data_IF_322680667407
#
_entry.id   IF_322680667407
#
_cell.length_a   1.000
_cell.length_b   1.000
_cell.length_c   1.000
_cell.angle_alpha   90.00
_cell.angle_beta   90.00
_cell.angle_gamma   90.00
#
_symmetry.space_group_name_H-M   'P 1'
#
loop_
_entity.id
_entity.type
_entity.pdbx_description
1 polymer ?
#
# COMPACT_ATOMS: atom_id res chain seq x y z
N UNK A 1 -5.23 0.79 2.77
CA UNK A 1 -5.66 2.12 2.29
C UNK A 1 -4.41 2.84 1.82
N UNK A 2 -4.39 3.86 0.83
CA UNK A 2 -3.18 4.83 -0.12
C UNK A 2 -3.66 6.26 0.19
N UNK A 3 -2.39 7.05 -0.05
CA UNK A 3 -2.67 8.56 -0.39
C UNK A 3 -2.01 8.47 -2.04
N UNK A 4 -3.03 8.88 -2.55
CA UNK A 4 -3.05 9.54 -3.78
C UNK A 4 -2.86 11.21 -3.51
N UNK A 5 -1.17 11.43 -4.52
CA UNK A 5 -0.88 12.62 -3.94
C UNK A 5 -1.15 13.54 -5.51
N UNK A 6 -2.12 14.32 -5.22
CA UNK A 6 -1.88 15.31 -6.60
C UNK A 6 -1.45 15.87 -7.17
N UNK A 7 -1.36 16.06 -8.54
CA UNK A 7 0.07 16.16 -9.28
C UNK A 7 0.21 17.47 -9.64
N UNK A 8 -0.25 18.63 -8.87
CA UNK A 8 -0.32 20.03 -9.25
C UNK A 8 -0.56 20.59 -8.42
N UNK A 9 -1.34 20.40 -6.94
CA UNK A 9 -2.28 20.80 -6.13
C UNK A 9 -2.19 19.83 -5.06
N UNK A 10 -1.02 19.69 -4.54
CA UNK A 10 -0.91 18.89 -3.02
C UNK A 10 -1.68 18.79 -1.62
N UNK A 11 -2.42 19.86 -1.72
CA UNK A 11 -3.13 19.98 -0.69
C UNK A 11 -4.65 19.40 -1.00
N UNK A 12 -4.59 19.08 -2.32
CA UNK A 12 -5.69 18.37 -2.73
C UNK A 12 -5.69 16.83 -2.54
N UNK A 13 -4.86 16.39 -2.06
CA UNK A 13 -4.70 14.94 -2.30
C UNK A 13 -5.83 14.22 -1.30
N UNK A 14 -5.31 13.06 -2.09
CA UNK A 14 -6.76 12.31 -1.37
C UNK A 14 -6.69 11.29 -0.34
N UNK A 15 -7.31 10.64 0.21
CA UNK A 15 -6.87 9.46 0.77
C UNK A 15 -8.08 7.85 0.68
N UNK A 16 -7.55 6.89 -0.12
CA UNK A 16 -8.50 6.20 -0.45
C UNK A 16 -7.99 4.72 0.26
N UNK A 17 -9.75 4.38 0.80
CA UNK A 17 -9.47 2.99 1.99
C UNK A 17 -10.71 2.23 1.20
N UNK A 18 -10.19 1.58 0.99
CA UNK A 18 -11.24 0.29 1.47
C UNK A 18 -11.86 -0.25 2.45
N UNK A 19 -13.28 -0.25 2.60
CA UNK A 19 -13.94 -1.31 4.26
C UNK A 19 -14.56 -2.35 3.53
N UNK A 20 -13.93 -3.33 3.88
CA UNK A 20 -14.35 -4.63 4.14
C UNK A 20 -15.93 -4.66 5.02
N UNK A 21 -16.21 -4.48 5.86
CA UNK A 21 -17.06 -4.54 6.58
C UNK A 21 -18.61 -3.75 5.59
N UNK A 22 -18.57 -2.58 5.10
CA UNK A 22 -19.63 -1.66 4.26
C UNK A 22 -19.22 -1.78 3.02
N UNK A 23 -18.70 -2.80 2.37
CA UNK A 23 -18.54 -3.16 1.17
C UNK A 23 -18.22 -2.21 0.23
N UNK A 24 -17.24 -1.05 0.39
CA UNK A 24 -17.40 0.10 -0.28
C UNK A 24 -16.29 0.10 -0.15
N UNK A 25 -15.19 1.20 -1.24
CA UNK A 25 -13.96 2.10 -1.23
C UNK A 25 -14.70 3.52 -0.97
N UNK A 26 -13.83 3.82 -0.24
CA UNK A 26 -14.08 5.62 0.50
C UNK A 26 -12.97 6.37 -0.42
N UNK A 27 -13.00 7.29 -0.71
CA UNK A 27 -12.24 8.68 -1.25
C UNK A 27 -12.55 10.06 -0.30
N UNK A 28 -11.63 10.21 0.58
CA UNK A 28 -11.78 11.05 1.69
C UNK A 28 -10.72 12.47 0.88
N UNK A 29 -10.79 13.47 1.40
CA UNK A 29 -9.76 15.06 1.52
C UNK A 29 -8.85 14.64 2.61
N UNK A 30 -7.77 15.43 2.73
CA UNK A 30 -7.04 15.81 3.41
C UNK A 30 -8.12 16.41 4.63
N UNK A 31 -8.66 17.21 4.87
CA UNK A 31 -9.84 17.82 5.64
C UNK A 31 -11.03 16.70 6.16
N UNK A 32 -10.86 15.41 5.80
CA UNK A 32 -11.64 14.29 6.31
C UNK A 32 -12.86 14.02 5.46
N UNK A 33 -13.28 14.91 4.45
CA UNK A 33 -14.71 15.08 4.30
C UNK A 33 -14.58 13.73 3.02
N UNK A 34 -15.33 12.85 2.73
CA UNK A 34 -16.12 11.91 1.60
C UNK A 34 -16.34 12.67 0.79
N UNK A 35 -15.45 12.77 -1.01
CA UNK A 35 -15.60 12.69 -1.98
C UNK A 35 -15.87 11.91 -2.66
N UNK A 36 -15.81 10.62 -2.66
CA UNK A 36 -16.80 9.74 -3.20
C UNK A 36 -17.05 8.53 -2.27
N UNK A 37 -17.99 7.44 -2.25
CA UNK A 37 -18.04 6.32 -1.91
C UNK A 37 -18.31 5.46 -3.01
N UNK A 38 -17.60 3.84 -3.26
CA UNK A 38 -17.95 3.20 -4.30
C UNK A 38 -18.39 2.27 -3.89
N UNK A 39 -19.32 1.29 -4.19
CA UNK A 39 -19.46 0.15 -4.04
C UNK A 39 -19.08 -0.91 -4.49
N UNK A 40 -18.06 -1.59 -3.53
CA UNK A 40 -16.94 -3.05 -4.01
C UNK A 40 -17.07 -4.16 -3.31
N UNK A 41 -17.73 -5.18 -3.52
CA UNK A 41 -17.99 -6.39 -2.58
C UNK A 41 -16.45 -6.81 -2.01
N UNK A 42 -16.83 -6.40 -0.69
CA UNK A 42 -15.46 -7.30 0.05
C UNK A 42 -13.95 -7.07 -0.05
N UNK A 43 -13.66 -5.29 -0.41
CA UNK A 43 -12.35 -4.92 -0.88
C UNK A 43 -11.38 -5.51 -0.26
N UNK A 44 -10.16 -5.69 -0.79
CA UNK A 44 -9.22 -6.11 -0.01
C UNK A 44 -8.16 -4.74 0.08
N UNK A 45 -7.03 -4.74 0.09
CA UNK A 45 -6.19 -4.02 0.26
C UNK A 45 -6.15 -2.87 -0.65
N UNK A 46 -5.61 -1.90 -0.70
CA UNK A 46 -6.09 -0.47 -2.17
C UNK A 46 -4.80 0.13 -1.94
N UNK A 47 -4.06 -0.23 -3.26
CA UNK A 47 -2.86 0.42 -3.39
C UNK A 47 -2.78 1.78 -4.71
N UNK A 48 -1.83 2.46 -4.74
CA UNK A 48 -1.41 3.67 -5.87
C UNK A 48 -0.64 3.35 -6.62
N UNK A 49 -0.86 3.77 -7.91
CA UNK A 49 0.70 4.35 -8.58
C UNK A 49 0.30 4.74 -9.99
N UNK A 50 1.64 5.84 -10.25
CA UNK A 50 1.31 7.15 -11.20
C UNK A 50 1.78 6.76 -12.56
N UNK A 51 1.19 7.23 -13.66
CA UNK A 51 1.57 7.45 -14.88
C UNK A 51 1.52 6.11 -15.88
N UNK A 52 0.12 5.28 -15.03
CA UNK A 52 0.33 4.18 -16.09
C UNK A 52 -0.34 4.57 -17.55
N UNK A 53 -0.08 4.30 -18.65
CA UNK A 53 -0.29 4.38 -20.09
C UNK A 53 -1.69 3.84 -20.40
N UNK A 54 -2.47 4.00 -20.96
CA UNK A 54 -4.12 4.00 -21.23
C UNK A 54 -4.62 4.63 -22.02
N UNK A 55 -5.22 4.51 -23.00
CA UNK A 55 -5.99 5.04 -24.21
C UNK A 55 -4.93 6.04 -24.90
N UNK A 56 -3.65 5.90 -24.57
CA UNK A 56 -2.76 6.93 -25.48
C UNK A 56 -2.20 8.22 -24.66
N UNK A 57 -2.75 7.87 -22.92
CA UNK A 57 -3.02 8.74 -22.01
C UNK A 57 -1.59 8.51 -20.56
N UNK A 58 -1.10 8.95 -19.78
CA UNK A 58 -0.57 8.25 -18.87
C UNK A 58 -1.85 9.03 -17.28
N UNK A 59 -2.01 7.96 -17.01
CA UNK A 59 -2.85 7.89 -15.83
C UNK A 59 -2.42 7.51 -14.84
N UNK A 60 -3.03 8.17 -13.46
CA UNK A 60 -2.95 7.43 -12.14
C UNK A 60 -4.10 6.07 -12.01
N UNK A 61 -3.12 5.39 -11.67
CA UNK A 61 -4.59 3.89 -11.02
C UNK A 61 -4.58 3.87 -9.49
N UNK A 62 -5.83 2.97 -9.17
CA UNK A 62 -5.64 2.45 -7.92
C UNK A 62 -5.77 1.02 -8.63
N UNK A 63 -5.47 0.28 -7.58
CA UNK A 63 -6.22 -1.67 -7.60
C UNK A 63 -6.59 -1.62 -6.53
N UNK A 64 -7.46 -3.00 -6.04
CA UNK A 64 -7.33 -4.12 -4.98
C UNK A 64 -7.99 -5.29 -5.43
N UNK A 65 -7.90 -5.92 -4.72
CA UNK A 65 -9.04 -7.27 -4.60
C UNK A 65 -10.35 -6.98 -4.59
N UNK A 66 -11.32 -7.34 -4.89
CA UNK A 66 -12.46 -7.65 -5.07
C UNK A 66 -12.61 -9.10 -4.54
N UNK A 67 -12.51 -9.22 -3.23
CA UNK A 67 -12.66 -10.57 -2.93
C UNK A 67 -13.31 -11.89 -2.97
N UNK A 68 -14.51 -11.41 -2.83
CA UNK A 68 -15.62 -12.05 -3.24
C UNK A 68 -15.73 -12.62 -4.29
N UNK A 69 -15.58 -11.81 -5.26
CA UNK A 69 -15.74 -12.09 -7.19
C UNK A 69 -14.43 -12.44 -7.57
N UNK A 70 -13.68 -12.65 -6.92
CA UNK A 70 -12.35 -13.50 -7.06
C UNK A 70 -11.39 -12.36 -8.17
N UNK A 71 -11.36 -11.39 -8.35
CA UNK A 71 -10.87 -10.28 -9.55
C UNK A 71 -10.23 -8.99 -8.60
N UNK A 72 -9.18 -8.70 -9.19
CA UNK A 72 -8.75 -7.41 -9.35
C UNK A 72 -9.23 -6.13 -9.99
N UNK A 73 -9.72 -5.05 -9.24
CA UNK A 73 -10.39 -4.29 -9.99
C UNK A 73 -9.51 -2.96 -10.13
N UNK A 74 -9.77 -2.43 -11.27
CA UNK A 74 -9.10 -1.23 -11.41
C UNK A 74 -9.25 0.21 -11.81
N UNK A 75 -9.49 1.33 -11.30
CA UNK A 75 -9.48 2.70 -10.94
C UNK A 75 -8.70 3.67 -11.55
N UNK A 76 -8.97 4.16 -12.14
CA UNK A 76 -7.98 5.63 -12.49
C UNK A 76 -8.76 6.74 -11.49
N UNK A 77 -7.71 7.62 -11.30
CA UNK A 77 -8.04 8.61 -10.03
C UNK A 77 -8.44 10.01 -11.38
N UNK A 78 -9.20 10.03 -11.76
CA UNK A 78 -9.55 11.65 -11.96
C UNK A 78 -9.13 13.19 -11.32
N UNK A 79 -8.30 13.84 -11.79
CA UNK A 79 -7.25 14.91 -11.39
C UNK A 79 -7.81 15.86 -10.81
N UNK A 80 -8.82 16.39 -11.62
CA UNK A 80 -10.03 17.27 -11.21
C UNK A 80 -11.19 17.50 -10.25
N UNK A 81 -11.68 16.25 -10.29
CA UNK A 81 -12.70 15.50 -9.22
C UNK A 81 -12.59 14.96 -7.91
N UNK A 82 -11.12 14.54 -8.11
CA UNK A 82 -10.06 13.53 -7.49
C UNK A 82 -11.35 12.37 -6.85
N UNK A 83 -12.02 11.97 -8.07
CA UNK A 83 -12.85 10.75 -7.80
C UNK A 83 -12.44 9.43 -8.91
N UNK A 84 -12.68 8.56 -8.42
CA UNK A 84 -12.36 6.85 -9.41
C UNK A 84 -13.16 6.66 -9.88
N UNK A 85 -12.74 6.43 -11.48
CA UNK A 85 -13.39 6.00 -12.48
C UNK A 85 -13.03 4.34 -12.91
N UNK A 86 -13.48 3.51 -12.69
CA UNK A 86 -13.47 2.21 -13.18
C UNK A 86 -12.89 1.85 -14.63
N UNK A 87 -11.77 1.42 -14.91
CA UNK A 87 -11.28 1.22 -15.97
C UNK A 87 -10.51 -0.70 -16.35
N UNK A 88 -10.85 -0.96 -15.80
CA UNK A 88 -10.44 -2.58 -15.57
C UNK A 88 -11.48 -3.04 -16.77
N UNK A 89 -11.46 -3.93 -17.69
CA UNK A 89 -12.22 -4.91 -18.70
C UNK A 89 -13.07 -6.04 -18.04
N UNK A 90 -12.95 -6.16 -16.42
CA UNK A 90 -13.52 -7.02 -15.99
C UNK A 90 -12.90 -8.98 -16.17
N UNK A 91 -11.99 -8.76 -16.92
CA UNK A 91 -11.24 -9.89 -16.86
C UNK A 91 -9.67 -10.30 -16.59
N UNK A 92 -9.60 -9.81 -15.32
CA UNK A 92 -8.70 -9.62 -14.22
C UNK A 92 -8.97 -10.63 -13.31
N UNK A 93 -9.48 -12.07 -13.65
CA UNK A 93 -9.44 -12.84 -12.92
C UNK A 93 -8.51 -13.10 -11.43
N UNK A 94 -8.71 -13.24 -10.55
CA UNK A 94 -8.00 -14.12 -9.52
C UNK A 94 -8.66 -15.26 -9.28
N UNK A 95 -7.54 -16.39 -8.16
CA UNK A 95 -8.38 -17.52 -7.71
C UNK A 95 -8.49 -16.58 -5.96
N UNK A 96 -8.25 -17.12 -4.87
CA UNK A 96 -7.90 -17.01 -3.74
C UNK A 96 -7.33 -15.97 -3.45
N UNK A 97 -8.05 -14.86 -2.76
CA UNK A 97 -6.92 -13.26 -2.71
C UNK A 97 -7.52 -12.66 -1.58
N UNK A 98 -6.72 -11.93 -1.14
CA UNK A 98 -7.21 -11.32 0.25
C UNK A 98 -6.55 -9.98 0.36
N UNK A 99 -4.91 -9.35 0.40
CA UNK A 99 -4.26 -8.57 0.51
C UNK A 99 -4.06 -7.94 -0.94
N UNK A 100 -3.31 -7.07 -1.13
CA UNK A 100 -2.19 -6.83 -2.33
C UNK A 100 -1.60 -5.46 -2.45
N UNK A 101 -0.51 -5.13 -3.38
CA UNK A 101 -0.13 -4.42 -3.88
C UNK A 101 0.21 -3.81 -4.90
N UNK A 102 -0.04 -2.29 -5.69
CA UNK A 102 0.91 -2.03 -6.78
C UNK A 102 2.07 -2.32 -6.94
N UNK A 103 2.82 -2.81 -7.95
CA UNK A 103 4.02 -2.20 -8.25
C UNK A 103 4.31 -1.89 -9.89
N UNK A 104 5.14 -0.75 -9.69
CA UNK A 104 5.99 -0.43 -10.63
C UNK A 104 7.66 -0.69 -11.13
N UNK A 105 8.00 -1.43 -12.12
CA UNK A 105 9.18 -1.58 -12.68
C UNK A 105 9.69 -0.31 -13.02
N UNK A 106 10.78 0.00 -12.33
CA UNK A 106 12.10 1.17 -12.56
C UNK A 106 12.66 0.47 -14.09
N UNK A 107 12.70 -1.00 -14.01
CA UNK A 107 13.55 -1.18 -14.99
C UNK A 107 12.95 -1.60 -15.97
N UNK A 108 11.98 -1.45 -16.78
CA UNK A 108 11.05 -2.20 -17.46
C UNK A 108 9.78 -0.95 -17.49
N UNK A 109 9.33 -0.05 -16.63
CA UNK A 109 8.17 0.91 -17.00
C UNK A 109 6.80 -0.03 -16.89
N UNK A 110 6.96 -0.97 -16.17
CA UNK A 110 5.80 -2.47 -16.39
C UNK A 110 4.84 -2.08 -15.24
N UNK A 111 3.78 -2.40 -15.14
CA UNK A 111 2.92 -2.23 -14.08
C UNK A 111 2.58 -3.88 -13.35
N UNK A 112 2.13 -3.70 -12.34
CA UNK A 112 1.66 -4.96 -11.69
C UNK A 112 1.26 -4.96 -10.49
N UNK A 113 0.39 -5.69 -10.38
CA UNK A 113 -0.72 -6.03 -9.05
C UNK A 113 -0.34 -7.49 -8.41
N UNK A 114 -0.20 -7.27 -7.19
CA UNK A 114 0.78 -8.54 -6.37
C UNK A 114 -0.39 -8.69 -5.67
N UNK A 115 -0.62 -10.23 -5.91
CA UNK A 115 -2.44 -10.50 -4.88
C UNK A 115 -1.61 -11.23 -3.64
N UNK A 116 -2.23 -11.29 -2.45
CA UNK A 116 -1.85 -12.22 -1.46
C UNK A 116 -3.00 -13.32 -1.25
N UNK A 117 -3.23 -13.81 -0.12
CA UNK A 117 -4.18 -14.98 0.14
C UNK A 117 -4.06 -15.64 1.38
N UNK A 118 -4.88 -16.40 1.89
CA UNK A 118 -5.07 -16.95 3.19
C UNK A 118 -4.35 -18.39 3.53
N UNK A 119 -4.27 -18.90 1.96
CA UNK A 119 -3.36 -20.11 2.06
C UNK A 119 -2.18 -19.39 2.08
N UNK A 120 -1.48 -18.83 1.73
CA UNK A 120 0.13 -18.08 1.46
C UNK A 120 0.48 -18.03 0.23
N UNK A 121 -1.45 -18.39 -1.13
CA UNK A 121 -0.46 -18.34 -2.50
C UNK A 121 -0.56 -16.93 -2.76
N UNK A 122 0.66 -16.15 -3.54
CA UNK A 122 1.01 -15.00 -3.98
C UNK A 122 0.66 -15.37 -5.44
N UNK A 123 0.14 -14.19 -5.92
CA UNK A 123 -0.12 -14.22 -7.71
C UNK A 123 0.74 -12.73 -7.91
N UNK A 124 1.29 -12.95 -8.75
CA UNK A 124 1.41 -11.18 -9.37
C UNK A 124 1.03 -11.73 -10.69
N UNK A 125 0.26 -10.17 -11.49
CA UNK A 125 -0.09 -9.93 -12.66
C UNK A 125 0.16 -8.88 -13.35
N UNK A 126 0.97 -8.95 -14.74
CA UNK A 126 0.99 -7.54 -15.25
C UNK A 126 -0.05 -6.95 -15.89
N UNK A 127 0.01 -5.59 -15.72
CA UNK A 127 -1.04 -4.66 -15.95
C UNK A 127 -1.13 -4.07 -17.08
N UNK A 128 -1.83 -3.86 -18.19
CA UNK A 128 -1.72 -3.34 -19.55
C UNK A 128 -2.83 -2.60 -19.93
N UNK A 129 -3.07 -1.45 -20.93
CA UNK A 129 -4.13 -1.30 -21.81
C UNK A 129 -4.74 -2.43 -22.62
N UNK A 130 -5.74 -2.84 -23.06
CA UNK A 130 -6.27 -3.94 -23.93
C UNK A 130 -6.25 -3.52 -25.34
N UNK A 131 -6.16 -1.69 -25.46
CA UNK A 131 -5.83 -1.16 -26.92
C UNK A 131 -7.56 -0.78 -27.23
N UNK A 132 -8.61 -0.57 -26.04
CA UNK A 132 -9.86 0.18 -26.09
C UNK A 132 -9.83 0.82 -24.86
N UNK A 133 -8.75 1.61 -24.16
CA UNK A 133 -8.05 2.05 -22.94
C UNK A 133 -9.10 1.62 -22.02
N UNK A 134 -9.08 0.35 -21.96
CA UNK A 134 -9.57 -0.57 -20.55
C UNK A 134 -8.31 -1.13 -20.31
N UNK A 135 -8.17 -1.76 -18.58
CA UNK A 135 -7.08 -2.21 -18.04
C UNK A 135 -7.38 -3.72 -18.12
N UNK A 136 -6.50 -4.69 -18.70
CA UNK A 136 -6.45 -6.13 -18.42
C UNK A 136 -4.83 -6.17 -17.63
N UNK A 137 -5.16 -7.58 -17.28
CA UNK A 137 -3.99 -8.17 -16.68
C UNK A 137 -3.95 -9.70 -16.73
N UNK A 138 -2.02 -9.66 -16.98
CA UNK A 138 -2.06 -11.19 -17.11
C UNK A 138 -1.36 -12.02 -15.79
N UNK A 139 -1.52 -13.01 -15.45
CA UNK A 139 -0.68 -13.64 -14.31
C UNK A 139 1.06 -13.97 -15.16
N UNK A 140 1.59 -13.48 -14.23
CA UNK A 140 3.12 -13.50 -14.80
C UNK A 140 3.80 -14.47 -14.02
N UNK A 141 3.60 -14.48 -12.48
CA UNK A 141 4.43 -15.29 -11.60
C UNK A 141 3.30 -15.78 -10.31
N UNK A 142 3.46 -17.10 -9.99
CA UNK A 142 2.75 -17.31 -8.89
C UNK A 142 4.04 -18.80 -7.71
N UNK A 143 3.97 -17.93 -6.57
CA UNK A 143 4.41 -18.75 -5.35
C UNK A 143 3.32 -19.34 -3.72
N UNK A 144 3.90 -19.32 -3.20
CA UNK A 144 3.96 -19.75 -1.63
C UNK A 144 4.37 -19.45 -0.55
N UNK A 145 4.46 -18.62 0.50
CA UNK A 145 5.21 -18.29 1.74
C UNK A 145 4.51 -19.67 2.29
N UNK A 146 4.00 -19.97 2.45
CA UNK A 146 3.02 -21.39 3.30
C UNK A 146 2.20 -20.90 4.16
N UNK A 147 2.07 -19.71 4.32
CA UNK A 147 0.96 -19.58 5.24
C UNK A 147 0.51 -17.73 5.03
N UNK A 148 -1.16 -18.07 5.95
CA UNK A 148 -1.92 -16.90 5.73
C UNK A 148 -0.97 -15.59 5.41
N UNK A 149 -1.41 -14.65 4.38
CA UNK A 149 -0.34 -13.20 3.92
C UNK A 149 -1.83 -12.14 3.71
N UNK A 150 -1.96 -11.28 4.22
CA UNK A 150 -2.72 -9.97 3.86
C UNK A 150 -1.76 -8.98 3.09
N UNK A 151 -0.78 -8.75 4.48
CA UNK A 151 -0.07 -7.39 3.90
C UNK A 151 0.86 -7.32 3.09
N UNK A 152 1.14 -6.21 2.07
CA UNK A 152 2.28 -6.20 0.67
C UNK A 152 2.33 -4.85 0.68
N UNK A 153 3.47 -4.71 0.37
CA UNK A 153 3.84 -3.15 -0.09
C UNK A 153 5.46 -3.23 -1.14
N UNK A 154 5.30 -2.55 -2.35
CA UNK A 154 6.02 -3.09 -3.43
C UNK A 154 7.19 -1.91 -2.93
N UNK A 155 8.63 -1.85 -3.05
CA UNK A 155 9.53 -0.90 -3.20
C UNK A 155 9.62 -0.89 -4.58
N UNK A 156 9.30 0.13 -5.14
CA UNK A 156 9.63 0.16 -6.82
C UNK A 156 10.85 0.84 -7.46
N UNK A 157 11.94 1.31 -6.93
CA UNK A 157 13.27 1.63 -6.72
C UNK A 157 13.80 0.68 -6.39
N UNK A 158 13.77 -0.55 -5.29
CA UNK A 158 14.29 -1.33 -5.21
C UNK A 158 14.44 -2.70 -6.19
N UNK A 159 13.27 -2.68 -6.33
CA UNK A 159 12.46 -3.95 -7.07
C UNK A 159 12.03 -4.88 -6.22
N UNK A 160 11.72 -4.89 -4.93
CA UNK A 160 11.00 -5.88 -4.30
C UNK A 160 9.89 -5.65 -3.72
N UNK A 161 9.07 -6.56 -3.28
CA UNK A 161 8.03 -6.87 -2.71
C UNK A 161 8.14 -7.41 -1.12
N UNK A 162 7.62 -6.70 -0.07
CA UNK A 162 7.39 -6.94 1.28
C UNK A 162 6.05 -7.64 1.44
N UNK A 163 6.06 -8.91 2.25
CA UNK A 163 4.55 -9.55 2.56
C UNK A 163 4.61 -10.17 3.39
N UNK A 164 3.37 -9.71 4.51
CA UNK A 164 3.63 -9.97 5.71
C UNK A 164 2.85 -11.44 5.93
N UNK A 165 3.29 -12.27 6.48
CA UNK A 165 2.89 -13.94 6.78
C UNK A 165 3.08 -13.76 7.84
N UNK A 166 1.69 -14.07 8.48
CA UNK A 166 1.14 -13.68 9.99
C UNK A 166 1.84 -14.71 10.92
N UNK A 167 3.11 -15.93 10.91
CA UNK A 167 2.78 -16.42 11.66
C UNK A 167 4.44 -16.57 11.40
N UNK A 168 5.47 -15.39 10.36
CA UNK A 168 6.24 -15.99 9.75
C UNK A 168 6.97 -14.61 10.30
N UNK A 169 6.69 -13.45 9.97
CA UNK A 169 7.00 -12.37 9.56
C UNK A 169 7.06 -11.74 8.09
N UNK A 170 7.84 -10.43 7.94
CA UNK A 170 7.90 -9.78 6.72
C UNK A 170 8.98 -10.70 5.65
N UNK A 171 8.26 -10.90 5.04
CA UNK A 171 9.21 -11.94 3.62
C UNK A 171 9.62 -10.53 2.55
N UNK A 172 10.86 -10.52 1.87
CA UNK A 172 11.73 -9.92 0.83
C UNK A 172 11.52 -11.05 -0.34
N UNK A 173 10.86 -10.41 -1.51
CA UNK A 173 11.13 -10.87 -2.58
C UNK A 173 10.84 -10.17 -3.51
N UNK A 174 11.92 -10.92 -4.56
CA UNK A 174 12.32 -9.73 -5.87
C UNK A 174 10.64 -9.32 -6.45
N UNK A 175 10.43 -7.94 -7.19
CA UNK A 175 9.51 -7.34 -8.02
C UNK A 175 9.03 -7.56 -9.22
N UNK A 176 10.74 -8.21 -9.58
CA UNK A 176 10.20 -8.84 -11.21
C UNK A 176 9.88 -9.95 -11.44
N UNK A 177 8.95 -10.20 -12.89
CA UNK A 177 8.59 -11.26 -12.79
C UNK A 177 9.47 -12.77 -13.44
N UNK A 178 10.01 -11.95 -14.10
CA UNK A 178 11.37 -12.86 -14.66
C UNK A 178 12.64 -13.18 -13.40
N UNK A 179 12.44 -12.85 -12.15
CA UNK A 179 13.87 -13.01 -11.56
C UNK A 179 12.87 -14.41 -10.51
N UNK A 180 13.31 -15.91 -10.95
CA UNK A 180 13.09 -17.16 -9.53
C UNK A 180 12.77 -16.67 -8.58
N UNK A 181 11.43 -17.30 -8.18
CA UNK A 181 11.35 -16.84 -6.39
C UNK A 181 12.34 -17.80 -5.36
N UNK A 182 13.80 -17.24 -4.67
CA UNK A 182 13.22 -17.07 -3.65
C UNK A 182 12.94 -16.12 -2.90
N UNK A 183 12.38 -15.80 -2.56
CA UNK A 183 12.30 -14.42 -1.26
C UNK A 183 12.78 -15.20 0.51
N UNK A 184 13.17 -14.57 1.20
CA UNK A 184 13.18 -15.11 2.61
C UNK A 184 12.67 -13.91 3.15
N UNK A 185 12.55 -14.93 4.44
CA UNK A 185 12.07 -14.18 5.38
C UNK A 185 12.76 -12.46 6.21
N UNK A 186 13.08 -11.47 6.10
CA UNK A 186 14.05 -10.22 6.48
C UNK A 186 13.31 -9.49 8.09
N UNK A 187 11.94 -9.63 8.73
CA UNK A 187 11.92 -9.21 9.83
C UNK A 187 11.42 -10.74 10.24
N UNK A 188 11.41 -10.99 11.49
CA UNK A 188 10.97 -12.24 12.36
C UNK A 188 9.78 -11.69 13.08
N UNK A 189 8.94 -12.55 12.74
CA UNK A 189 7.87 -12.74 14.10
C UNK A 189 8.82 -12.99 15.82
N UNK A 190 8.09 -12.40 16.51
CA UNK A 190 8.73 -12.65 18.29
C UNK A 190 9.71 -12.44 18.33
N UNK A 191 11.13 -11.11 17.34
CA UNK A 191 11.49 -10.40 17.52
C UNK A 191 11.06 -9.00 17.31
N UNK A 192 11.75 -8.33 18.52
CA UNK A 192 11.58 -6.84 18.88
C UNK A 192 10.14 -6.78 18.80
N UNK A 193 9.37 -7.07 19.75
CA UNK A 193 8.23 -6.85 20.16
C UNK A 193 7.31 -7.29 19.04
N UNK A 194 6.96 -7.64 17.90
CA UNK A 194 6.50 -8.00 16.40
C UNK A 194 5.61 -9.29 17.01
N UNK A 195 4.96 -9.47 17.56
CA UNK A 195 3.90 -10.37 18.29
C UNK A 195 2.38 -11.06 17.12
N UNK A 196 2.47 -10.30 16.02
CA UNK A 196 1.30 -10.46 14.98
C UNK A 196 0.09 -10.09 15.48
N UNK A 197 -0.87 -10.16 14.84
CA UNK A 197 -0.87 -10.09 12.92
C UNK A 197 -0.27 -9.13 12.45
N UNK A 198 0.63 -10.23 11.61
CA UNK A 198 1.68 -8.99 10.74
C UNK A 198 0.40 -8.19 9.90
N UNK A 199 0.31 -7.04 9.73
CA UNK A 199 -0.68 -6.45 8.79
C UNK A 199 -0.23 -5.25 8.09
N UNK A 200 -0.74 -4.18 7.78
CA UNK A 200 -0.19 -3.12 6.66
C UNK A 200 1.32 -2.64 7.01
N UNK A 201 1.72 -2.63 5.32
CA UNK A 201 3.04 -2.54 5.07
C UNK A 201 3.19 -1.19 4.82
N UNK A 202 4.50 -0.32 5.21
CA UNK A 202 4.31 1.01 4.16
C UNK A 202 5.86 1.32 3.88
N UNK A 203 6.41 1.97 3.17
CA UNK A 203 7.97 2.65 2.56
C UNK A 203 7.76 4.10 2.45
N UNK A 204 8.39 4.46 3.99
CA UNK A 204 8.78 5.76 3.98
C UNK A 204 9.74 5.91 3.00
N UNK A 205 10.11 6.55 1.87
CA UNK A 205 11.41 6.82 0.98
C UNK A 205 11.76 8.39 1.63
N UNK A 206 13.35 7.85 1.42
CA UNK A 206 14.54 9.18 1.61
C UNK A 206 15.14 9.06 0.27
N UNK A 207 15.94 9.77 -0.24
CA UNK A 207 16.99 10.21 -0.78
C UNK A 207 18.19 8.74 -0.73
N UNK A 208 18.73 8.71 -1.85
CA UNK A 208 19.94 7.84 -1.63
C UNK A 208 19.48 6.42 -1.80
N UNK A 209 18.19 5.82 -1.51
CA UNK A 209 17.31 3.89 -1.38
C UNK A 209 17.57 3.79 0.22
N UNK A 210 17.25 4.65 1.25
CA UNK A 210 17.37 4.87 1.68
C UNK A 210 16.02 5.19 2.75
N UNK A 211 15.66 5.05 4.02
CA UNK A 211 14.18 5.00 4.49
C UNK A 211 13.53 4.31 5.53
N UNK A 212 12.25 3.99 5.51
CA UNK A 212 11.46 3.41 7.03
C UNK A 212 10.95 2.35 6.05
N UNK A 213 10.44 0.67 6.36
CA UNK A 213 9.64 -0.08 6.31
C UNK A 213 8.76 -0.52 7.72
N UNK A 214 7.70 0.81 7.15
CA UNK A 214 7.01 0.75 8.56
C UNK A 214 5.83 -0.85 8.53
N UNK A 215 5.28 -1.14 9.79
CA UNK A 215 4.44 -2.64 10.12
C UNK A 215 4.16 -2.41 11.17
N UNK A 216 2.80 -2.84 11.19
CA UNK A 216 1.49 -3.03 11.66
C UNK A 216 1.64 -3.96 12.88
N UNK A 217 1.52 -3.79 14.24
CA UNK A 217 1.90 -4.69 15.21
C UNK A 217 0.42 -4.85 15.58
N UNK A 218 -0.56 -5.22 15.01
CA UNK A 218 -1.68 -5.17 15.13
C UNK A 218 -2.17 -5.16 16.43
N UNK A 219 -1.79 -6.94 17.22
CA UNK A 219 -2.63 -6.75 18.65
C UNK A 219 -1.87 -6.05 19.95
N UNK A 220 -1.34 -5.37 19.70
CA UNK A 220 -0.25 -4.27 20.07
C UNK A 220 -0.49 -3.25 20.29
N UNK A 221 -1.18 -2.58 19.02
CA UNK A 221 -1.92 -0.80 19.01
C UNK A 221 -0.65 -0.37 18.83
N UNK A 222 0.49 -1.20 17.70
CA UNK A 222 1.61 -0.36 17.88
C UNK A 222 2.05 -0.20 16.49
N UNK A 223 3.54 0.64 16.12
CA UNK A 223 3.89 0.32 14.64
C UNK A 223 5.12 -0.08 14.97
N UNK A 224 6.19 -0.77 14.13
CA UNK A 224 7.55 -0.80 14.03
C UNK A 224 8.51 -0.58 12.84
N UNK A 225 9.18 0.32 13.23
CA UNK A 225 9.72 0.84 12.27
C UNK A 225 11.35 0.13 11.97
N UNK A 226 11.50 -0.17 10.84
CA UNK A 226 12.72 -0.82 10.44
C UNK A 226 13.51 0.36 9.21
N UNK A 227 14.68 0.03 8.83
CA UNK A 227 15.21 0.48 7.95
C UNK A 227 14.95 0.10 6.54
N UNK A 228 14.80 0.68 5.45
CA UNK A 228 14.47 0.76 4.64
C UNK A 228 15.94 -0.61 3.65
N UNK A 229 16.60 0.25 3.64
CA UNK A 229 18.02 -0.46 3.81
C UNK A 229 18.53 -1.88 4.42
N UNK A 230 19.24 -2.47 3.58
CA UNK A 230 20.24 -3.35 3.76
C UNK A 230 19.52 -4.68 4.20
N UNK A 231 19.64 -5.16 5.70
CA UNK A 231 19.12 -5.81 6.20
C UNK A 231 17.87 -5.65 7.21
N UNK A 232 17.29 -4.51 7.16
CA UNK A 232 15.92 -4.18 7.64
C UNK A 232 16.21 -4.00 9.58
N UNK A 233 17.28 -3.42 9.70
CA UNK A 233 17.52 -3.19 11.43
C UNK A 233 16.17 -2.44 11.60
N UNK A 234 16.01 -2.89 13.01
CA UNK A 234 15.20 -2.10 13.48
C UNK A 234 15.26 -0.89 13.87
N UNK A 235 14.57 -0.23 14.11
CA UNK A 235 14.64 1.49 15.03
C UNK A 235 14.03 1.57 16.05
N UNK A 236 12.76 1.38 15.99
CA UNK A 236 11.79 1.29 17.42
C UNK A 236 10.77 1.22 17.05
N UNK A 237 9.74 1.79 17.66
CA UNK A 237 8.54 1.59 18.47
C UNK A 237 7.36 2.83 18.74
N UNK A 238 6.36 2.95 17.92
CA UNK A 238 5.72 4.19 18.27
C UNK A 238 3.97 3.73 18.06
N UNK A 239 3.32 4.38 18.88
CA UNK A 239 1.61 4.64 18.66
C UNK A 239 0.85 5.71 18.45
N UNK A 240 -0.10 5.51 17.70
CA UNK A 240 -1.18 6.77 17.61
C UNK A 240 -2.12 6.54 18.58
N UNK A 241 -2.27 7.30 19.46
CA UNK A 241 -3.31 7.66 20.11
C UNK A 241 -4.65 7.98 18.85
N UNK A 242 -5.61 6.78 19.55
CA UNK A 242 -6.83 6.32 18.95
C UNK A 242 -6.75 4.95 18.20
N UNK A 243 -5.65 4.90 17.43
CA UNK A 243 -5.22 3.49 16.77
C UNK A 243 -5.60 2.21 17.79
N UNK A 244 -6.09 1.32 16.95
CA UNK A 244 -6.75 0.08 17.70
C UNK A 244 -6.72 -0.47 16.79
N UNK A 245 -5.96 -2.10 17.19
CA UNK A 245 -6.43 -3.17 16.13
C UNK A 245 -6.15 -2.56 13.91
N UNK A 246 -5.08 -2.16 14.35
CA UNK A 246 -4.60 -1.54 12.88
C UNK A 246 -4.37 -2.43 12.22
N UNK A 247 -5.41 -2.59 10.65
CA UNK A 247 -5.01 -3.48 9.64
C UNK A 247 -4.13 -2.73 8.75
N UNK A 248 -4.94 -2.00 8.08
CA UNK A 248 -4.11 -1.02 6.86
C UNK A 248 -3.52 0.15 7.40
N UNK A 249 -2.27 1.23 7.08
CA UNK A 249 -1.17 2.00 6.80
C UNK A 249 -0.89 2.28 5.57
N UNK A 250 -0.66 3.62 5.66
CA UNK A 250 0.05 3.55 4.44
C UNK A 250 1.35 5.33 5.12
N UNK A 251 2.47 6.21 4.22
CA UNK A 251 2.81 6.70 4.88
C UNK A 251 3.51 7.52 3.46
N UNK A 252 3.38 9.04 3.55
CA UNK A 252 4.02 9.73 2.53
C UNK A 252 4.84 10.42 2.93
N UNK A 253 5.91 10.95 2.63
CA UNK A 253 7.01 12.00 2.93
C UNK A 253 6.50 13.19 2.05
N UNK A 254 5.89 13.05 1.72
CA UNK A 254 5.53 14.48 0.32
C UNK A 254 4.75 15.46 0.82
N UNK A 255 5.29 16.56 0.89
CA UNK A 255 4.51 18.06 0.76
C UNK A 255 3.09 17.91 0.36
N UNK A 256 2.19 17.97 1.08
CA UNK A 256 0.40 18.07 1.03
C UNK A 256 -0.30 19.21 1.19
N UNK A 257 0.28 20.18 1.47
CA UNK A 257 -0.17 21.34 1.74
C UNK A 257 0.08 21.45 3.48
N UNK A 258 -0.13 22.91 3.50
CA UNK A 258 -0.15 23.39 5.12
C UNK A 258 -0.28 22.80 5.91
N UNK A 259 -1.10 21.68 5.81
CA UNK A 259 -1.63 20.53 6.92
C UNK A 259 -0.86 19.55 7.45
N UNK A 260 0.26 18.96 6.01
CA UNK A 260 0.90 18.15 5.83
C UNK A 260 2.51 18.35 5.19
N UNK A 261 2.48 19.38 5.97
CA UNK A 261 4.02 20.17 4.89
C UNK A 261 5.05 19.22 4.33
N UNK A 262 4.87 18.00 5.93
CA UNK A 262 6.38 17.15 5.58
C UNK A 262 6.29 15.86 5.44
N UNK A 263 4.67 15.77 5.07
CA UNK A 263 4.63 14.18 4.94
C UNK A 263 3.31 13.85 6.05
N UNK A 264 2.97 12.73 5.70
CA UNK A 264 1.95 12.09 6.61
C UNK A 264 1.97 10.58 6.50
N UNK A 265 1.28 9.64 8.08
CA UNK A 265 1.55 9.05 8.30
C UNK A 265 -0.30 8.78 8.41
N UNK A 266 -1.05 7.57 7.73
CA UNK A 266 -2.24 7.32 8.14
C UNK A 266 -2.85 6.51 8.54
N UNK A 267 -3.25 5.41 9.36
CA UNK A 267 -3.77 4.34 9.29
C UNK A 267 -4.84 4.00 10.32
N UNK A 268 -6.03 2.59 9.93
CA UNK A 268 -6.94 2.20 9.85
C UNK A 268 -7.08 2.52 11.72
N UNK A 269 -8.43 2.15 12.03
CA UNK A 269 -8.55 2.17 13.77
C UNK A 269 -9.90 1.18 13.64
N UNK A 270 -9.74 0.01 14.16
CA UNK A 270 -10.95 -0.80 14.18
C UNK A 270 -12.20 -0.26 15.89
N UNK A 271 -11.88 1.36 15.90
CA UNK A 271 -12.78 1.36 17.04
C UNK A 271 -14.34 1.63 16.96
N UNK A 272 -15.38 1.67 17.28
CA UNK A 272 -16.62 2.12 17.71
C UNK A 272 -17.29 1.86 16.47
N UNK A 273 -16.82 0.57 15.45
CA UNK A 273 -18.08 -0.12 14.73
C UNK A 273 -18.22 1.40 13.43
N UNK A 274 -16.60 1.81 13.75
CA UNK A 274 -16.75 3.54 12.97
C UNK A 274 -15.82 3.01 12.11
N UNK A 275 -14.75 2.60 12.07
CA UNK A 275 -13.56 2.23 11.63
C UNK A 275 -12.34 3.46 11.04
N UNK A 276 -12.41 4.33 11.99
CA UNK A 276 -11.84 5.85 11.64
C UNK A 276 -10.39 5.76 10.94
N UNK A 277 -10.19 6.53 9.78
CA UNK A 277 -8.71 6.86 9.49
C UNK A 277 -7.95 7.93 10.09
N UNK A 278 -6.98 8.08 10.20
CA UNK A 278 -6.30 8.58 11.74
C UNK A 278 -5.13 9.44 10.93
N UNK A 279 -4.92 10.75 10.45
CA UNK A 279 -3.87 11.48 9.83
C UNK A 279 -3.12 12.33 10.72
N UNK A 280 -1.77 11.47 10.64
CA UNK A 280 -0.91 11.66 11.99
C UNK A 280 0.21 12.73 10.77
N UNK A 281 0.75 14.15 11.13
CA UNK A 281 1.67 14.51 10.58
C UNK A 281 3.28 14.20 11.14
N UNK A 282 3.96 13.44 9.71
CA UNK A 282 5.33 12.69 10.05
C UNK A 282 5.99 13.17 10.93
N UNK A 283 6.65 14.52 11.11
CA UNK A 283 7.06 15.17 12.18
C UNK A 283 6.45 15.15 13.43
N UNK A 284 5.23 14.51 13.63
CA UNK A 284 4.96 14.21 15.31
C UNK A 284 5.53 13.21 15.89
N UNK A 285 5.82 11.89 14.83
CA UNK A 285 5.97 10.51 15.01
C UNK A 285 8.18 10.50 14.60
N UNK A 286 8.15 11.62 13.98
CA UNK A 286 9.47 11.31 14.27
C UNK A 286 10.45 11.98 15.06
N UNK A 287 9.39 12.99 15.95
CA UNK A 287 10.21 13.72 16.88
C UNK A 287 10.25 12.59 18.00
N UNK A 288 9.24 11.82 18.05
CA UNK A 288 8.99 10.93 19.11
C UNK A 288 10.37 9.74 19.20
N UNK A 289 11.35 9.43 18.43
CA UNK A 289 12.22 8.88 18.57
C UNK A 289 13.67 9.55 18.92
N UNK A 290 14.25 9.24 19.89
CA UNK A 290 15.97 9.16 20.15
C UNK A 290 17.00 8.07 19.36
N UNK A 291 17.64 8.54 18.39
CA UNK A 291 17.87 9.87 17.79
C UNK A 291 16.75 10.24 16.81
N UNK A 292 16.15 11.49 16.96
CA UNK A 292 14.37 11.54 15.75
C UNK A 292 14.72 11.34 14.60
N UNK A 293 13.80 10.41 14.20
CA UNK A 293 13.75 9.84 12.39
C UNK A 293 13.71 11.14 11.69
N UNK A 294 14.80 10.85 10.53
CA UNK A 294 14.44 11.70 9.44
C UNK A 294 13.05 12.12 8.97
N UNK A 295 13.24 13.56 8.29
CA UNK A 295 12.05 14.32 7.89
C UNK A 295 12.64 14.53 6.37
N UNK A 296 12.27 14.01 5.55
CA UNK A 296 12.08 14.40 3.87
C UNK A 296 10.88 14.66 3.28
N UNK A 297 11.20 15.81 2.11
CA UNK A 297 10.31 15.76 1.11
C UNK A 297 10.42 16.01 -0.18
N UNK A 298 12.02 15.60 -0.06
CA UNK A 298 12.84 15.39 -1.48
C UNK A 298 12.06 14.22 -2.58
N UNK A 299 11.89 12.85 -2.13
CA UNK A 299 10.78 11.66 -3.12
C UNK A 299 9.72 12.18 -3.29
N UNK A 300 9.60 12.11 -4.85
CA UNK A 300 8.51 12.08 -5.89
C UNK A 300 8.06 10.91 -6.39
N UNK A 301 6.92 10.56 -6.15
CA UNK A 301 6.04 9.00 -6.49
C UNK A 301 5.68 8.82 -8.06
N UNK A 302 6.02 10.21 -8.65
CA UNK A 302 5.91 9.86 -10.00
C UNK A 302 7.54 10.10 -11.03
N UNK A 303 8.22 10.11 -10.05
CA UNK A 303 9.47 10.11 -10.98
C UNK A 303 10.40 8.99 -10.96
#
# INVERSE_FOLDING_TARGET
MCVWVHPAEPALSTIIASDKEADKLFVYGLDGKALQAIWAKHPGNVDVRYGFPLGGEKVDIIAFNARDDSKILVYKVAITTRQLERVDNDAISTGENYGGTLYRSVRTGRFYFVTTSKSGLIEQYELTDDGKAKVQGRKVRSWTTGGQCEAAVADDEAGVIYIGEEDKGVWEVSAEPDDAPPGRVTITLGKNGLVGDIEGLAIYYQPEGKGFLLVSNQSRDNFKVYQREGKHEFIGTFAISGAKDTDGLDVTNVNLGPRFPNGLFTCHSAQDNRCPILLTPWPAIAKAFQPELTISTAWNPRK
#
